data_IF_686022619120
#
_entry.id   IF_686022619120
#
_cell.length_a   1.000
_cell.length_b   1.000
_cell.length_c   1.000
_cell.angle_alpha   90.00
_cell.angle_beta   90.00
_cell.angle_gamma   90.00
#
_symmetry.space_group_name_H-M   'P 1'
#
loop_
_entity.id
_entity.type
_entity.pdbx_description
1 polymer ?
#
# COMPACT_ATOMS: atom_id res chain seq x y z
N UNK A 1 -52.80 25.50 -26.52
CA UNK A 1 -51.89 25.09 -26.17
C UNK A 1 -51.66 23.67 -26.19
N UNK A 2 -50.54 24.02 -27.77
CA UNK A 2 -50.11 22.60 -28.71
C UNK A 2 -50.30 20.80 -27.55
N UNK A 3 -51.01 20.39 -28.13
CA UNK A 3 -50.83 18.83 -27.64
C UNK A 3 -49.39 18.20 -27.50
N UNK A 4 -48.55 18.15 -28.71
CA UNK A 4 -47.59 17.91 -29.00
C UNK A 4 -46.85 18.31 -27.63
N UNK A 5 -46.64 19.52 -27.26
CA UNK A 5 -45.74 20.18 -25.59
C UNK A 5 -46.41 19.18 -24.39
N UNK A 6 -47.69 18.80 -24.43
CA UNK A 6 -48.07 17.85 -23.02
C UNK A 6 -47.61 16.36 -23.27
N UNK A 7 -47.50 16.12 -24.86
CA UNK A 7 -46.94 14.87 -25.00
C UNK A 7 -45.35 14.48 -25.11
N UNK A 8 -45.03 15.56 -25.27
CA UNK A 8 -43.58 15.46 -24.88
C UNK A 8 -43.42 15.98 -23.50
N UNK A 9 -43.71 16.76 -22.63
CA UNK A 9 -43.65 16.90 -21.17
C UNK A 9 -43.75 15.49 -20.64
N UNK A 10 -44.96 14.64 -20.50
CA UNK A 10 -45.04 13.29 -20.10
C UNK A 10 -43.97 12.67 -20.58
N UNK A 11 -43.40 12.38 -21.84
CA UNK A 11 -42.32 11.60 -21.98
C UNK A 11 -40.96 12.11 -21.63
N UNK A 12 -40.86 13.18 -21.13
CA UNK A 12 -39.56 13.77 -20.75
C UNK A 12 -39.65 13.53 -19.26
N UNK A 13 -40.78 13.49 -18.72
CA UNK A 13 -41.02 13.51 -17.30
C UNK A 13 -40.85 11.61 -16.43
N UNK A 14 -41.41 10.77 -17.65
CA UNK A 14 -41.20 9.22 -17.86
C UNK A 14 -39.78 8.95 -17.91
N UNK A 15 -38.96 9.63 -19.03
CA UNK A 15 -37.62 9.49 -19.27
C UNK A 15 -36.69 9.63 -18.48
N UNK A 16 -36.78 11.21 -17.89
CA UNK A 16 -36.07 11.56 -16.57
C UNK A 16 -35.17 10.43 -15.51
N UNK A 17 -36.19 9.68 -14.90
CA UNK A 17 -35.84 8.33 -14.14
C UNK A 17 -34.70 7.87 -14.87
N UNK A 18 -34.83 7.01 -15.67
CA UNK A 18 -34.15 6.13 -16.29
C UNK A 18 -32.86 6.73 -16.85
N UNK A 19 -32.85 8.05 -17.41
CA UNK A 19 -31.53 8.41 -17.98
C UNK A 19 -30.50 8.26 -16.60
N UNK A 20 -31.03 9.47 -15.42
CA UNK A 20 -30.49 9.45 -14.45
C UNK A 20 -30.17 8.07 -13.81
N UNK A 21 -30.89 6.88 -13.58
CA UNK A 21 -30.25 5.43 -13.35
C UNK A 21 -29.21 5.37 -14.27
N UNK A 22 -28.93 4.93 -15.60
CA UNK A 22 -27.84 4.78 -16.23
C UNK A 22 -26.77 5.22 -16.38
N UNK A 23 -27.03 7.09 -16.13
CA UNK A 23 -25.78 8.16 -15.60
C UNK A 23 -24.85 7.54 -14.59
N UNK A 24 -25.89 7.14 -13.71
CA UNK A 24 -25.15 7.01 -11.99
C UNK A 24 -25.13 5.41 -12.12
N UNK A 25 -25.05 4.55 -13.18
CA UNK A 25 -24.58 3.42 -13.17
C UNK A 25 -22.93 3.39 -14.24
N UNK A 26 -23.62 3.82 -15.20
CA UNK A 26 -21.94 4.28 -15.96
C UNK A 26 -21.34 4.50 -14.99
N UNK A 27 -21.13 6.13 -13.96
CA UNK A 27 -20.49 6.55 -13.35
C UNK A 27 -19.90 5.47 -11.99
N UNK A 28 -20.81 4.58 -11.43
CA UNK A 28 -20.36 3.47 -10.68
C UNK A 28 -19.36 2.84 -11.16
N UNK A 29 -19.86 1.96 -12.62
CA UNK A 29 -19.04 0.82 -13.24
C UNK A 29 -17.29 1.48 -13.35
N UNK A 30 -17.23 2.71 -13.90
CA UNK A 30 -16.30 3.23 -14.25
C UNK A 30 -15.27 3.57 -12.74
N UNK A 31 -15.85 3.99 -11.72
CA UNK A 31 -15.10 4.23 -10.35
C UNK A 31 -14.48 2.46 -9.82
N UNK A 32 -15.75 1.80 -9.75
CA UNK A 32 -15.82 0.48 -9.49
C UNK A 32 -14.41 -0.76 -9.62
N UNK A 33 -13.81 -0.07 -11.26
CA UNK A 33 -12.79 -0.27 -12.33
C UNK A 33 -11.63 0.17 -11.36
N UNK A 34 -11.67 1.56 -11.25
CA UNK A 34 -10.49 2.33 -10.24
C UNK A 34 -10.23 2.39 -9.23
N UNK A 35 -11.15 1.57 -8.39
CA UNK A 35 -11.12 2.23 -6.79
C UNK A 35 -10.28 1.09 -6.29
N UNK A 36 -10.12 -0.45 -6.91
CA UNK A 36 -8.94 -1.15 -6.60
C UNK A 36 -7.58 -0.40 -6.44
N UNK A 37 -7.34 0.52 -7.40
CA UNK A 37 -6.24 0.85 -8.08
C UNK A 37 -5.46 2.23 -6.97
N UNK A 38 -6.88 2.64 -6.67
CA UNK A 38 -7.45 3.80 -6.13
C UNK A 38 -6.63 3.39 -4.43
N UNK A 39 -7.07 2.41 -4.18
CA UNK A 39 -7.27 1.58 -2.64
C UNK A 39 -5.54 0.94 -2.47
N UNK A 40 -4.87 0.76 -3.24
CA UNK A 40 -3.81 0.18 -3.15
C UNK A 40 -2.38 1.60 -2.75
N UNK A 41 -3.46 2.38 -3.54
CA UNK A 41 -2.28 3.83 -4.06
C UNK A 41 -2.47 4.69 -2.54
N UNK A 42 -3.62 4.58 -1.90
CA UNK A 42 -4.28 4.80 -0.62
C UNK A 42 -3.20 4.07 0.32
N UNK A 43 -3.27 2.81 0.76
CA UNK A 43 -2.14 1.79 1.16
C UNK A 43 -0.93 2.19 1.35
N UNK A 44 -0.24 1.99 0.25
CA UNK A 44 0.76 2.11 -0.48
C UNK A 44 1.38 4.10 0.23
N UNK A 45 0.54 4.87 0.03
CA UNK A 45 0.86 6.79 0.45
C UNK A 45 0.49 6.04 2.34
N UNK A 46 -0.65 5.69 2.73
CA UNK A 46 -0.76 5.74 4.08
C UNK A 46 0.63 4.89 4.94
N UNK A 47 1.44 4.03 4.13
CA UNK A 47 2.44 3.21 4.70
C UNK A 47 3.71 3.32 4.03
N UNK A 48 3.96 4.69 3.47
CA UNK A 48 5.06 4.88 2.27
C UNK A 48 6.57 5.44 3.49
N UNK A 49 6.32 5.74 4.77
CA UNK A 49 7.60 5.86 5.50
C UNK A 49 7.85 4.26 5.68
N UNK A 50 9.64 4.34 5.60
CA UNK A 50 10.39 3.28 5.70
C UNK A 50 9.97 2.20 6.50
N UNK A 51 10.07 2.53 7.91
CA UNK A 51 9.56 1.87 8.82
C UNK A 51 8.22 1.11 8.59
N UNK A 52 6.93 1.65 8.44
CA UNK A 52 5.63 1.28 8.10
C UNK A 52 5.57 0.74 6.46
N UNK A 53 6.54 0.60 6.38
CA UNK A 53 6.75 -0.52 4.64
C UNK A 53 6.84 -2.21 5.25
N UNK A 54 7.08 -2.52 6.29
CA UNK A 54 6.71 -4.05 6.73
C UNK A 54 6.08 -4.24 7.07
N UNK A 55 4.75 -3.34 6.79
CA UNK A 55 3.19 -3.53 7.46
C UNK A 55 2.59 -4.41 6.68
N UNK A 56 1.75 -5.50 7.44
CA UNK A 56 0.41 -6.42 6.94
C UNK A 56 0.03 -5.78 5.49
N UNK A 57 -0.60 -4.90 5.83
CA UNK A 57 -1.10 -3.74 5.01
C UNK A 57 -0.40 -3.02 3.67
N UNK A 58 0.98 -2.72 3.94
CA UNK A 58 2.23 -2.43 2.64
C UNK A 58 2.02 -3.42 1.70
N UNK A 59 2.07 -4.91 2.43
CA UNK A 59 2.74 -5.95 1.97
C UNK A 59 1.65 -6.49 1.13
N UNK A 60 0.60 -6.27 1.48
CA UNK A 60 -1.37 -6.87 0.93
C UNK A 60 -1.05 -5.79 -0.54
N UNK A 61 -1.12 -4.46 -0.10
CA UNK A 61 -1.12 -3.75 -1.32
C UNK A 61 -0.37 -3.62 -2.23
N UNK A 62 1.31 -4.32 -2.18
CA UNK A 62 2.26 -4.72 -3.21
C UNK A 62 1.60 -6.04 -3.79
N UNK A 63 0.93 -7.21 -3.60
CA UNK A 63 1.13 -8.64 -3.52
C UNK A 63 -0.59 -7.79 -4.83
N UNK A 64 -0.88 -6.87 -4.54
CA UNK A 64 -2.39 -6.63 -5.32
C UNK A 64 -2.08 -5.81 -6.30
N UNK A 65 -0.67 -5.26 -6.98
CA UNK A 65 -0.47 -4.12 -7.91
C UNK A 65 -0.35 -5.65 -9.25
N UNK A 66 -0.01 -6.60 -9.27
CA UNK A 66 0.24 -7.83 -10.67
C UNK A 66 -1.36 -8.06 -10.94
N UNK A 67 -2.50 -7.83 -10.14
CA UNK A 67 -3.60 -8.09 -10.28
C UNK A 67 -4.48 -6.20 -11.01
N UNK A 68 -4.70 -5.94 -10.12
CA UNK A 68 -4.89 -4.23 -10.53
C UNK A 68 -4.88 -3.83 -11.30
N UNK A 69 -3.50 -3.33 -11.95
CA UNK A 69 -2.39 -3.53 -13.10
C UNK A 69 -3.11 -4.57 -14.00
N UNK A 70 -3.35 -5.86 -14.10
CA UNK A 70 -3.19 -6.75 -15.37
C UNK A 70 -3.99 -5.92 -16.58
N UNK A 71 -4.85 -5.60 -16.51
CA UNK A 71 -5.52 -4.88 -18.07
C UNK A 71 -6.73 -5.90 -18.01
N UNK A 72 -7.50 -5.81 -19.22
CA UNK A 72 -8.62 -6.25 -19.34
C UNK A 72 -8.00 -7.51 -20.28
N UNK A 73 -8.96 -8.90 -20.31
CA UNK A 73 -8.62 -9.98 -20.81
C UNK A 73 -9.40 -10.10 -21.92
N UNK A 74 -8.88 -9.70 -23.26
CA UNK A 74 -10.11 -10.23 -24.41
C UNK A 74 -8.75 -11.22 -25.53
N UNK A 75 -9.52 -12.49 -25.53
CA UNK A 75 -9.15 -13.47 -26.44
C UNK A 75 -7.58 -13.53 -26.14
N UNK A 76 -7.98 -14.24 -24.78
CA UNK A 76 -6.74 -14.95 -23.92
C UNK A 76 -5.02 -14.10 -23.91
N UNK A 77 -5.24 -12.51 -24.08
CA UNK A 77 -4.43 -11.34 -24.05
C UNK A 77 -4.67 -10.76 -23.18
N UNK A 78 -3.88 -10.15 -22.44
CA UNK A 78 -4.23 -9.21 -21.50
C UNK A 78 -3.87 -7.71 -22.18
N UNK A 79 -5.11 -6.45 -22.27
CA UNK A 79 -4.95 -5.88 -23.10
C UNK A 79 -4.92 -4.31 -21.68
N UNK A 80 -3.95 -3.65 -21.48
CA UNK A 80 -3.55 -2.95 -21.01
C UNK A 80 -3.01 -1.66 -21.72
N UNK A 81 -3.80 -0.31 -20.70
CA UNK A 81 -3.13 1.19 -21.56
C UNK A 81 -1.26 1.04 -21.02
N UNK A 82 -0.86 2.29 -22.18
CA UNK A 82 0.54 2.53 -21.43
C UNK A 82 0.65 2.34 -20.20
N UNK A 83 -0.06 3.14 -19.82
CA UNK A 83 -0.09 3.58 -17.83
C UNK A 83 0.14 2.79 -17.04
N UNK A 84 -0.64 1.59 -17.11
CA UNK A 84 -0.82 0.11 -16.25
C UNK A 84 0.44 -0.81 -16.79
N UNK A 85 0.91 -0.28 -17.95
CA UNK A 85 2.45 -1.46 -18.25
C UNK A 85 3.46 -0.17 -17.64
N UNK A 86 3.35 1.04 -17.37
CA UNK A 86 4.52 1.49 -16.94
C UNK A 86 4.56 1.14 -15.17
N UNK A 87 3.40 1.33 -14.77
CA UNK A 87 2.83 0.78 -13.34
C UNK A 87 3.91 -0.60 -12.78
N UNK A 88 3.57 -1.63 -13.80
CA UNK A 88 3.98 -3.21 -13.63
C UNK A 88 5.40 -2.95 -14.24
N UNK A 89 6.34 -2.21 -14.97
CA UNK A 89 7.52 -2.24 -14.91
C UNK A 89 8.79 -1.62 -13.78
N UNK A 90 7.91 -0.41 -13.35
CA UNK A 90 8.41 0.31 -11.88
C UNK A 90 8.05 -0.90 -11.08
N UNK A 91 7.29 -1.72 -10.61
CA UNK A 91 6.77 -2.63 -9.99
C UNK A 91 7.41 -3.47 -10.01
N UNK A 92 8.05 -4.19 -11.04
CA UNK A 92 9.01 -5.25 -11.39
C UNK A 92 10.88 -5.12 -10.56
N UNK A 93 10.89 -3.40 -10.98
CA UNK A 93 12.17 -2.95 -10.94
C UNK A 93 12.53 -3.08 -9.21
N UNK A 94 10.96 -2.58 -8.22
CA UNK A 94 10.85 -2.37 -6.83
C UNK A 94 11.29 -3.88 -6.16
N UNK A 95 10.24 -4.86 -7.12
CA UNK A 95 10.30 -6.16 -6.43
C UNK A 95 11.71 -6.73 -6.85
N UNK A 96 11.93 -6.52 -7.53
CA UNK A 96 13.49 -7.18 -7.75
C UNK A 96 14.75 -6.97 -7.10
N UNK A 97 14.61 -5.58 -6.54
CA UNK A 97 15.35 -4.91 -5.76
C UNK A 97 15.12 -5.77 -3.99
N UNK A 98 13.67 -5.77 -3.85
CA UNK A 98 13.12 -5.94 -2.79
C UNK A 98 13.89 -7.38 -2.27
N UNK A 99 13.87 -8.20 -3.73
CA UNK A 99 14.04 -10.08 -3.01
C UNK A 99 15.67 -9.71 -2.98
N UNK A 100 16.67 -8.60 -3.18
CA UNK A 100 18.48 -8.83 -3.18
C UNK A 100 18.19 -9.00 -1.45
N UNK A 101 19.58 -9.54 -1.35
CA UNK A 101 19.99 -9.95 -0.05
C UNK A 101 20.52 -8.39 0.60
N UNK A 102 19.36 -8.13 1.78
CA UNK A 102 20.41 -6.84 2.78
C UNK A 102 21.45 -6.80 3.13
N UNK A 103 22.70 -6.31 3.11
CA UNK A 103 23.98 -6.00 3.98
C UNK A 103 23.77 -5.74 5.07
N UNK A 104 23.21 -7.08 5.86
CA UNK A 104 23.38 -6.76 7.53
C UNK A 104 24.28 -6.05 7.97
N UNK A 105 25.57 -6.37 7.49
CA UNK A 105 26.92 -6.81 7.96
C UNK A 105 27.68 -5.34 7.69
N UNK A 106 27.38 -4.36 6.99
CA UNK A 106 27.70 -3.34 6.68
C UNK A 106 26.95 -1.89 6.73
N UNK A 107 26.83 -0.95 7.37
CA UNK A 107 25.86 0.15 7.52
C UNK A 107 25.72 0.98 6.21
N UNK A 108 26.95 1.40 5.38
CA UNK A 108 27.28 1.99 4.72
C UNK A 108 26.45 1.23 3.25
N UNK A 109 26.88 0.02 2.95
CA UNK A 109 25.57 -0.45 2.04
C UNK A 109 23.92 -0.63 2.30
N UNK A 110 23.93 -1.08 3.67
CA UNK A 110 22.83 -1.02 3.87
C UNK A 110 21.52 0.45 3.55
N UNK A 111 22.83 1.50 4.05
CA UNK A 111 21.80 2.93 3.70
C UNK A 111 21.99 2.79 2.38
N UNK A 112 22.72 2.28 1.51
CA UNK A 112 22.87 2.59 -0.03
C UNK A 112 21.52 1.99 -0.13
N UNK A 113 21.53 0.65 -0.26
CA UNK A 113 20.42 -0.30 -0.46
C UNK A 113 19.06 0.65 0.18
N UNK A 114 18.76 1.02 1.26
CA UNK A 114 17.51 1.53 1.65
C UNK A 114 17.37 2.66 0.93
N UNK A 115 18.55 3.48 0.70
CA UNK A 115 18.29 4.96 0.02
C UNK A 115 17.57 4.11 -1.91
N UNK A 116 18.11 3.26 -2.47
CA UNK A 116 17.80 2.75 -3.97
C UNK A 116 16.60 2.34 -3.43
N UNK A 117 16.26 1.36 -2.41
CA UNK A 117 15.24 0.81 -2.16
C UNK A 117 13.98 1.98 -2.11
N UNK A 118 14.42 3.08 -1.64
CA UNK A 118 12.98 3.98 -1.53
C UNK A 118 13.13 5.15 -2.99
N UNK A 119 13.92 5.07 -3.76
CA UNK A 119 13.93 5.92 -4.61
C UNK A 119 12.92 4.86 -5.93
N UNK A 120 13.36 3.68 -6.16
CA UNK A 120 12.71 2.58 -6.98
C UNK A 120 10.44 2.60 -6.40
N UNK A 121 10.49 3.12 -4.99
CA UNK A 121 9.35 2.77 -4.41
C UNK A 121 8.53 4.29 -5.17
N UNK A 122 9.65 4.97 -4.58
CA UNK A 122 8.89 6.56 -5.22
C UNK A 122 8.36 6.36 -6.53
N UNK A 123 9.20 5.94 -7.66
CA UNK A 123 9.20 6.10 -8.95
C UNK A 123 7.80 4.71 -9.04
N UNK A 124 7.89 3.54 -8.50
CA UNK A 124 5.91 3.06 -8.62
C UNK A 124 5.26 4.12 -7.97
N UNK A 125 4.92 4.73 -6.70
CA UNK A 125 3.76 5.50 -6.30
C UNK A 125 3.80 6.08 -7.67
N UNK A 126 4.90 7.41 -8.38
CA UNK A 126 4.71 7.83 -9.02
C UNK A 126 4.29 7.73 -10.34
N UNK A 127 3.80 6.11 -10.67
CA UNK A 127 3.73 5.80 -12.25
C UNK A 127 2.03 5.29 -11.23
N UNK A 128 1.81 5.19 -10.52
CA UNK A 128 0.74 4.68 -10.26
C UNK A 128 -0.40 5.64 -10.06
N UNK A 129 0.19 6.67 -9.44
CA UNK A 129 -0.39 7.91 -9.42
C UNK A 129 -1.32 8.57 -10.72
N UNK A 130 -0.40 8.64 -11.66
CA UNK A 130 -0.28 9.28 -12.85
C UNK A 130 -1.29 8.18 -13.41
N UNK A 131 -1.53 6.78 -13.33
CA UNK A 131 -2.68 5.79 -13.89
C UNK A 131 -3.75 6.54 -13.25
N UNK A 132 -3.89 6.59 -12.26
CA UNK A 132 -5.17 6.89 -11.73
C UNK A 132 -5.04 8.40 -12.18
N UNK A 133 -4.55 8.41 -12.51
CA UNK A 133 -4.86 10.61 -12.92
C UNK A 133 -4.42 11.50 -11.57
N UNK A 134 -3.56 11.43 -11.00
CA UNK A 134 -3.25 12.49 -9.91
C UNK A 134 -1.98 12.89 -10.40
N UNK A 135 -1.53 14.55 -10.07
CA UNK A 135 -0.27 15.15 -10.47
C UNK A 135 0.68 15.09 -9.24
N UNK A 136 1.33 14.12 -9.00
CA UNK A 136 2.14 14.38 -7.46
C UNK A 136 3.68 14.77 -8.41
N UNK A 137 3.93 15.51 -7.84
CA UNK A 137 5.55 15.71 -8.12
C UNK A 137 6.45 15.30 -6.93
N UNK A 138 7.70 14.36 -7.81
CA UNK A 138 8.66 13.37 -7.16
C UNK A 138 8.86 14.01 -5.51
N UNK A 139 9.06 15.07 -5.93
CA UNK A 139 9.87 16.03 -4.75
C UNK A 139 8.56 15.98 -3.21
N UNK A 140 7.16 15.98 -3.46
CA UNK A 140 6.20 15.95 -2.59
C UNK A 140 6.00 14.64 -2.38
N UNK A 141 5.92 13.43 -2.99
CA UNK A 141 5.84 12.20 -2.46
C UNK A 141 6.86 12.04 -1.62
N UNK A 142 8.35 12.60 -1.79
CA UNK A 142 9.48 12.16 -0.83
C UNK A 142 9.32 12.81 0.13
N UNK A 143 8.70 14.08 0.53
CA UNK A 143 9.28 14.98 1.64
C UNK A 143 7.96 15.19 2.50
N UNK A 144 6.71 14.78 2.10
CA UNK A 144 5.04 15.42 2.62
C UNK A 144 4.77 14.07 3.40
N UNK A 145 5.89 13.60 3.84
CA UNK A 145 5.77 12.01 4.68
C UNK A 145 5.56 12.61 6.87
N UNK A 146 4.57 12.24 6.88
CA UNK A 146 4.42 12.44 8.46
C UNK A 146 4.60 11.13 9.14
N UNK A 147 5.72 10.87 9.77
CA UNK A 147 6.31 9.83 10.44
C UNK A 147 6.83 10.23 11.72
N UNK A 148 6.05 10.74 12.55
CA UNK A 148 6.45 11.02 13.93
C UNK A 148 7.56 10.09 14.50
N UNK A 149 8.35 10.44 15.19
CA UNK A 149 9.42 10.04 16.09
C UNK A 149 8.76 8.93 16.82
N UNK A 150 7.95 9.33 17.81
CA UNK A 150 6.73 8.27 18.66
C UNK A 150 6.87 6.91 17.87
N UNK A 151 6.19 6.85 16.80
CA UNK A 151 5.99 5.51 16.17
C UNK A 151 6.77 5.07 16.12
N UNK A 152 7.75 5.64 15.08
CA UNK A 152 8.89 4.46 14.92
C UNK A 152 9.91 4.10 16.48
N UNK A 153 9.88 4.57 17.65
CA UNK A 153 10.21 4.14 18.72
C UNK A 153 9.32 2.93 18.99
N UNK A 154 8.04 3.12 19.46
CA UNK A 154 6.91 2.37 19.90
C UNK A 154 7.37 0.79 18.14
N UNK A 155 7.48 1.01 17.15
CA UNK A 155 7.56 -0.08 16.45
C UNK A 155 8.86 -0.43 16.60
N UNK A 156 10.40 0.02 16.90
CA UNK A 156 11.03 -0.61 17.15
C UNK A 156 11.31 -1.39 18.43
N UNK A 157 10.50 -1.15 19.91
CA UNK A 157 10.72 -1.69 20.91
C UNK A 157 9.75 -2.72 20.71
N UNK A 158 8.49 -2.56 20.06
CA UNK A 158 8.03 -3.83 19.73
C UNK A 158 8.74 -4.69 19.01
N UNK A 159 9.57 -4.99 18.02
CA UNK A 159 10.23 -5.51 17.37
C UNK A 159 11.03 -6.39 18.30
N UNK A 160 12.10 -5.24 19.06
CA UNK A 160 13.20 -5.95 20.28
C UNK A 160 12.94 -6.87 21.09
N UNK A 161 11.32 -6.51 21.72
CA UNK A 161 10.66 -7.10 22.56
C UNK A 161 10.13 -8.72 22.16
N UNK A 162 9.44 -8.24 20.72
CA UNK A 162 8.77 -9.57 20.03
C UNK A 162 10.53 -10.90 19.72
N UNK A 163 11.68 -10.06 19.68
CA UNK A 163 12.55 -10.96 19.33
C UNK A 163 13.52 -11.35 20.55
N UNK A 164 13.62 -10.45 21.68
CA UNK A 164 14.13 -11.04 22.95
C UNK A 164 12.97 -12.06 23.62
N UNK A 165 11.79 -12.13 23.56
CA UNK A 165 10.94 -13.15 24.04
C UNK A 165 11.26 -14.07 23.18
N UNK A 166 10.94 -14.39 21.60
CA UNK A 166 10.99 -15.25 20.95
C UNK A 166 12.97 -15.91 21.32
N UNK A 167 13.90 -15.51 21.49
CA UNK A 167 14.93 -16.19 21.86
C UNK A 167 15.00 -16.91 23.00
N UNK A 168 14.38 -16.02 24.03
CA UNK A 168 14.12 -16.75 25.44
C UNK A 168 13.66 -18.05 25.65
N UNK A 169 12.35 -18.38 25.01
CA UNK A 169 11.08 -19.20 24.34
C UNK A 169 11.85 -20.25 23.56
N UNK A 170 12.75 -20.07 22.69
CA UNK A 170 13.27 -21.04 21.95
C UNK A 170 14.95 -21.69 22.59
N UNK A 171 14.86 -20.92 23.79
CA UNK A 171 16.03 -20.58 24.71
C UNK A 171 17.50 -20.69 24.21
N UNK A 172 17.64 -20.06 22.97
CA UNK A 172 18.34 -19.30 22.55
C UNK A 172 19.24 -18.02 23.55
N UNK A 173 18.62 -17.55 24.20
CA UNK A 173 18.86 -16.65 25.38
C UNK A 173 18.15 -16.84 26.25
N UNK A 174 19.01 -16.77 27.56
CA UNK A 174 18.96 -16.44 29.44
C UNK A 174 18.02 -15.30 29.89
N UNK A 175 16.76 -15.66 30.35
CA UNK A 175 16.24 -13.99 31.09
C UNK A 175 17.35 -13.91 32.38
N UNK A 176 17.73 -12.82 32.28
CA UNK A 176 18.91 -12.21 33.11
C UNK A 176 17.42 -11.45 34.62
N UNK A 177 18.12 -12.67 35.48
CA UNK A 177 17.40 -11.96 36.93
C UNK A 177 17.97 -11.98 37.93
N UNK A 178 17.81 -10.91 39.01
CA UNK A 178 18.60 -10.22 39.86
C UNK A 178 17.75 -11.03 41.00
N UNK A 179 18.48 -12.10 42.18
CA UNK A 179 17.49 -12.43 42.83
C UNK A 179 17.74 -11.50 44.32
N UNK A 180 16.63 -10.96 44.83
CA UNK A 180 16.25 -9.90 45.43
C UNK A 180 16.36 -10.92 47.27
N UNK A 181 16.03 -11.72 47.42
CA UNK A 181 15.82 -12.76 48.61
C UNK A 181 15.73 -13.88 48.15
N UNK A 182 16.78 -15.06 48.72
CA UNK A 182 16.34 -16.50 49.06
C UNK A 182 15.73 -16.78 50.54
N UNK A 183 14.56 -17.66 50.04
CA UNK A 183 13.33 -17.68 51.22
C UNK A 183 14.28 -18.73 52.07
N UNK A 184 14.51 -18.09 53.61
CA UNK A 184 15.34 -18.95 54.25
C UNK A 184 14.03 -20.29 55.58
N UNK A 185 14.15 -21.43 55.20
CA UNK A 185 13.30 -22.49 55.60
C UNK A 185 13.08 -22.26 57.04
N UNK A 186 12.31 -21.77 57.07
CA UNK A 186 11.94 -22.25 58.70
C UNK A 186 11.67 -23.52 59.41
N UNK A 187 12.93 -24.06 59.84
CA UNK A 187 12.85 -25.40 60.77
C UNK A 187 12.05 -25.10 61.74
N UNK A 188 10.58 -25.87 61.93
CA UNK A 188 10.15 -26.22 63.22
C UNK A 188 10.47 -27.35 63.55
#
# INVERSE_FOLDING_TARGET
MSTALTIMAIAATVISPLLAIQTQKFIERYYQKKSLKIDIFKQLMATRSQNARLSSEHVRALNMIDLAFYGKIKRGKAKRSSSESNVLSSWKLYFAHLNTTYPDNDNTLGAIWNQTSNNLFLDLLSEIAKDIGYDFERVQLQTAIYSPVAHGAIENDQLKIRQGLAAIFSGENALKMEIINIPTRQDN
#
